data_IF_347801186896
#
_entry.id   IF_347801186896
#
_cell.length_a   1.000
_cell.length_b   1.000
_cell.length_c   1.000
_cell.angle_alpha   90.00
_cell.angle_beta   90.00
_cell.angle_gamma   90.00
#
_symmetry.space_group_name_H-M   'P 1'
#
loop_
_entity.id
_entity.type
_entity.pdbx_description
1 polymer ?
#
# COMPACT_ATOMS: atom_id res chain seq x y z
N UNK A 1 2.63 -8.78 -0.81
CA UNK A 1 2.41 -7.60 -1.86
C UNK A 1 3.33 -6.45 -2.39
N UNK A 2 3.53 -5.91 -1.41
CA UNK A 2 4.34 -4.69 -1.44
C UNK A 2 5.88 -4.36 -1.97
N UNK A 3 6.31 -5.68 -2.07
CA UNK A 3 7.86 -6.33 -2.89
C UNK A 3 6.89 -6.33 -4.44
N UNK A 4 5.91 -6.90 -4.25
CA UNK A 4 5.32 -6.96 -6.00
C UNK A 4 4.91 -6.34 -6.55
N UNK A 5 5.06 -5.30 -6.27
CA UNK A 5 4.38 -3.38 -6.37
C UNK A 5 5.53 -2.88 -6.50
N UNK A 6 6.77 -2.91 -5.81
CA UNK A 6 7.84 -2.69 -6.00
C UNK A 6 8.84 -2.82 -7.38
N UNK A 7 8.97 -4.24 -7.71
CA UNK A 7 9.14 -4.99 -8.71
C UNK A 7 8.41 -4.31 -10.22
N UNK A 8 7.06 -3.68 -9.86
CA UNK A 8 6.65 -2.83 -10.93
C UNK A 8 6.84 -1.29 -10.74
N UNK A 9 7.96 -1.38 -10.11
CA UNK A 9 8.18 0.65 -10.36
C UNK A 9 7.07 1.69 -9.61
N UNK A 10 6.00 0.71 -8.51
CA UNK A 10 5.02 1.63 -7.46
C UNK A 10 5.89 1.76 -6.04
N UNK A 11 5.94 2.30 -5.63
CA UNK A 11 6.32 2.90 -4.44
C UNK A 11 5.41 2.74 -3.65
N UNK A 12 4.99 1.94 -2.72
CA UNK A 12 4.07 1.76 -1.35
C UNK A 12 5.04 1.33 -0.21
N UNK A 13 4.17 1.86 0.87
CA UNK A 13 5.31 1.31 2.56
C UNK A 13 4.10 0.32 2.46
N UNK A 14 4.86 -0.54 3.63
CA UNK A 14 4.40 -1.62 4.64
C UNK A 14 4.36 -1.51 5.78
N UNK A 15 3.72 -1.63 6.76
CA UNK A 15 3.84 -2.28 7.94
C UNK A 15 2.74 -1.03 8.88
N UNK A 16 2.92 -0.76 10.47
CA UNK A 16 2.17 -0.58 11.36
C UNK A 16 2.54 1.50 11.15
N UNK A 17 3.21 2.25 10.77
CA UNK A 17 3.34 3.41 10.51
C UNK A 17 3.26 4.03 11.64
N UNK A 18 3.79 3.22 12.81
CA UNK A 18 4.14 3.67 14.24
C UNK A 18 2.25 4.10 14.85
N UNK A 19 1.35 3.75 14.10
CA UNK A 19 0.11 3.78 14.65
C UNK A 19 -0.30 2.24 15.04
N UNK A 20 0.69 1.66 16.03
CA UNK A 20 0.27 0.31 16.55
C UNK A 20 -0.73 -0.09 16.92
N UNK A 21 -1.25 0.77 17.99
CA UNK A 21 -2.90 0.87 18.77
C UNK A 21 -3.94 0.25 17.92
N UNK A 22 -3.64 1.53 16.92
CA UNK A 22 -4.79 1.51 15.45
C UNK A 22 -4.78 -0.01 15.16
N UNK A 23 -3.79 -0.28 14.45
CA UNK A 23 -3.38 -1.41 13.53
C UNK A 23 -4.48 -2.47 14.42
N UNK A 24 -3.55 -3.09 15.91
CA UNK A 24 -4.25 -3.84 16.58
C UNK A 24 -5.99 -3.83 16.56
N UNK A 25 -6.30 -2.23 16.90
CA UNK A 25 -7.51 -2.49 17.62
C UNK A 25 -8.48 -2.91 16.06
N UNK A 26 -7.77 -2.83 14.81
CA UNK A 26 -8.51 -2.87 13.87
C UNK A 26 -8.81 -4.53 13.47
N UNK A 27 -8.20 -5.19 14.36
CA UNK A 27 -7.83 -6.51 14.27
C UNK A 27 -6.74 -7.35 12.94
N UNK A 28 -6.01 -6.12 12.49
CA UNK A 28 -5.11 -6.13 11.96
C UNK A 28 -3.61 -7.22 12.12
N UNK A 29 -2.93 -8.06 11.63
CA UNK A 29 -1.74 -8.23 12.05
C UNK A 29 -0.59 -7.24 12.40
N UNK A 30 -0.14 -6.78 13.31
CA UNK A 30 0.97 -5.77 13.61
C UNK A 30 2.36 -5.98 12.70
N UNK A 31 2.38 -7.43 12.68
CA UNK A 31 3.82 -8.08 12.06
C UNK A 31 4.08 -7.50 10.57
N UNK A 32 2.78 -7.81 9.84
CA UNK A 32 2.38 -7.74 8.96
C UNK A 32 1.74 -6.36 8.13
N UNK A 33 1.18 -5.80 9.19
CA UNK A 33 0.83 -4.53 9.14
C UNK A 33 -0.33 -4.28 8.19
N UNK A 34 -0.14 -2.90 7.28
CA UNK A 34 -0.94 -2.56 6.25
C UNK A 34 -0.26 -1.88 5.06
N UNK A 35 -0.80 -1.91 3.74
CA UNK A 35 -0.09 -1.40 2.85
C UNK A 35 -0.68 0.07 2.88
N UNK A 36 0.23 1.19 2.72
CA UNK A 36 -0.15 2.67 2.26
C UNK A 36 0.25 2.72 1.30
N UNK A 37 -0.85 3.67 0.11
CA UNK A 37 -0.13 4.14 -0.79
C UNK A 37 -0.27 6.15 -0.44
N UNK A 38 0.42 6.40 -0.80
CA UNK A 38 1.09 8.37 -0.32
C UNK A 38 0.92 8.91 -1.63
N UNK A 39 0.24 10.23 -2.05
CA UNK A 39 -0.31 10.59 -2.96
C UNK A 39 0.47 12.22 -2.70
N UNK A 40 0.86 12.78 -3.37
CA UNK A 40 1.50 14.08 -3.32
C UNK A 40 0.68 15.10 -4.48
N UNK A 41 1.22 16.30 -4.47
CA UNK A 41 0.43 17.03 -5.65
C UNK A 41 1.18 17.37 -6.43
N UNK A 42 1.77 16.33 -7.19
CA UNK A 42 2.33 15.91 -8.67
C UNK A 42 2.23 14.81 -8.81
N UNK A 43 1.33 14.05 -8.11
CA UNK A 43 0.70 12.51 -8.30
C UNK A 43 0.20 12.72 -9.64
N UNK A 44 0.07 11.99 -10.67
CA UNK A 44 -0.87 12.34 -11.35
C UNK A 44 -2.08 11.01 -11.63
N UNK A 45 -3.22 11.72 -12.59
CA UNK A 45 -3.74 10.12 -12.66
C UNK A 45 -4.17 9.06 -12.92
N UNK A 46 -2.40 8.93 -14.35
CA UNK A 46 -2.45 7.92 -14.84
C UNK A 46 -1.56 7.13 -13.88
N UNK A 47 -0.62 8.01 -12.80
CA UNK A 47 0.31 6.93 -11.98
C UNK A 47 -0.64 6.15 -11.02
N UNK A 48 -2.01 6.36 -10.70
CA UNK A 48 -3.27 6.41 -9.85
C UNK A 48 -3.71 5.03 -10.11
N UNK A 49 -4.14 5.42 -12.01
CA UNK A 49 -5.02 4.07 -12.82
C UNK A 49 -3.48 3.09 -12.63
N UNK A 50 -2.48 2.89 -12.59
CA UNK A 50 -1.39 2.37 -13.08
C UNK A 50 -1.34 1.24 -11.81
N UNK A 51 -1.56 1.84 -10.54
CA UNK A 51 -1.64 1.11 -9.37
C UNK A 51 -2.58 0.59 -8.79
N UNK A 52 -3.79 0.95 -9.11
CA UNK A 52 -5.15 0.30 -9.52
C UNK A 52 -4.89 -0.91 -10.66
N UNK A 53 -4.78 -0.77 -11.28
CA UNK A 53 -4.69 -2.04 -12.41
C UNK A 53 -3.53 -3.19 -11.85
N UNK A 54 -2.71 -2.50 -11.42
CA UNK A 54 -1.50 -3.62 -10.33
C UNK A 54 -1.97 -4.19 -9.34
N UNK A 55 -3.00 -3.56 -8.70
CA UNK A 55 -3.85 -3.95 -7.44
C UNK A 55 -4.58 -4.84 -7.81
N UNK A 56 -5.54 -4.76 -8.49
CA UNK A 56 -6.59 -5.72 -9.25
C UNK A 56 -6.16 -6.96 -9.74
N UNK A 57 -4.59 -6.95 -10.26
CA UNK A 57 -3.96 -8.13 -10.58
C UNK A 57 -3.33 -9.13 -9.35
N UNK A 58 -3.24 -8.41 -8.55
CA UNK A 58 -2.27 -9.22 -7.75
C UNK A 58 -3.55 -9.20 -5.95
N UNK A 59 -4.56 -8.98 -6.07
CA UNK A 59 -5.63 -9.28 -5.45
C UNK A 59 -6.94 -10.03 -5.61
N UNK A 60 -7.19 -10.88 -5.03
CA UNK A 60 -8.02 -12.08 -5.43
C UNK A 60 -9.61 -11.36 -5.51
#
# INVERSE_FOLDING_TARGET
IGKQLADQDLGVGVGHFYAYRLVEALGIDTEDGVVRCSFVHYTSPEEVDRLIESLDRLLP
#
